data_IF_437395305041
#
_entry.id   IF_437395305041
#
_cell.length_a   1.000
_cell.length_b   1.000
_cell.length_c   1.000
_cell.angle_alpha   90.00
_cell.angle_beta   90.00
_cell.angle_gamma   90.00
#
_symmetry.space_group_name_H-M   'P 1'
#
loop_
_entity.id
_entity.type
_entity.pdbx_description
1 polymer ?
#
# COMPACT_ATOMS: atom_id res chain seq x y z
N UNK A 1 -2.49 19.02 20.21
CA UNK A 1 -3.90 18.31 20.75
C UNK A 1 -4.23 18.83 22.24
N UNK A 2 -5.07 19.25 22.60
CA UNK A 2 -5.41 20.28 23.97
C UNK A 2 -5.78 21.39 23.76
N UNK A 3 -6.77 22.05 23.59
CA UNK A 3 -6.93 23.19 23.56
C UNK A 3 -6.47 23.74 25.55
N UNK A 4 -6.03 23.41 26.00
CA UNK A 4 -5.69 23.82 27.34
C UNK A 4 -4.56 22.27 27.92
N UNK A 5 -3.46 23.30 28.25
CA UNK A 5 -2.02 22.67 28.63
C UNK A 5 -2.08 21.41 29.07
N UNK A 6 -3.08 21.75 30.56
CA UNK A 6 -3.29 20.64 31.47
C UNK A 6 -4.16 19.29 30.74
N UNK A 7 -4.73 19.16 30.24
CA UNK A 7 -5.13 17.49 29.26
C UNK A 7 -3.98 17.24 28.55
N UNK A 8 -2.68 17.92 28.27
CA UNK A 8 -1.65 17.11 27.36
C UNK A 8 -1.48 15.60 28.46
N UNK A 9 -1.12 15.75 29.71
CA UNK A 9 -0.51 14.46 29.86
C UNK A 9 -2.04 13.26 29.47
N UNK A 10 -3.00 13.33 29.45
CA UNK A 10 -4.42 12.46 29.33
C UNK A 10 -3.89 12.27 27.94
N UNK A 11 -4.02 13.66 27.26
CA UNK A 11 -4.27 12.60 25.65
C UNK A 11 -2.74 12.72 25.00
N UNK A 12 -1.85 12.24 25.47
CA UNK A 12 -0.88 12.19 25.31
C UNK A 12 -0.63 10.48 25.52
N UNK A 13 -1.33 9.97 26.76
CA UNK A 13 -1.37 8.70 26.65
C UNK A 13 -2.67 8.15 25.92
N UNK A 14 -3.42 8.39 25.26
CA UNK A 14 -4.49 8.20 24.56
C UNK A 14 -3.82 8.04 23.53
N UNK A 15 -3.01 9.04 23.01
CA UNK A 15 -2.19 9.04 21.56
C UNK A 15 -1.20 7.83 21.51
N UNK A 16 -0.69 7.45 22.52
CA UNK A 16 0.61 6.11 22.56
C UNK A 16 -0.20 5.17 22.43
N UNK A 17 -1.56 5.11 23.02
CA UNK A 17 -2.31 3.65 23.12
C UNK A 17 -2.84 3.22 21.17
N UNK A 18 -3.15 4.55 21.23
CA UNK A 18 -3.32 4.45 19.67
C UNK A 18 -2.43 3.65 18.81
N UNK A 19 -0.96 4.69 18.81
CA UNK A 19 -0.03 4.12 18.15
C UNK A 19 0.57 2.72 18.61
N UNK A 20 0.50 2.40 19.56
CA UNK A 20 1.20 0.62 20.02
C UNK A 20 0.40 0.11 18.49
N UNK A 21 -1.15 0.05 18.23
CA UNK A 21 -1.94 -0.64 17.59
C UNK A 21 -1.05 -0.93 16.24
N UNK A 22 -0.70 -2.21 15.82
CA UNK A 22 0.28 -2.56 14.70
C UNK A 22 -0.13 -1.66 13.24
N UNK A 23 -1.63 -1.82 13.25
CA UNK A 23 -2.45 -1.17 12.08
C UNK A 23 -1.86 0.44 11.80
N UNK A 24 -1.56 0.95 13.11
CA UNK A 24 -1.77 2.60 12.78
C UNK A 24 -0.71 2.78 12.62
N UNK A 25 -0.26 3.37 11.63
CA UNK A 25 1.27 4.12 10.51
C UNK A 25 0.30 5.57 11.28
N UNK A 26 2.00 6.40 12.20
CA UNK A 26 1.59 7.64 12.50
C UNK A 26 2.01 8.23 11.61
N UNK A 27 1.54 9.41 11.33
CA UNK A 27 1.36 11.15 10.54
C UNK A 27 1.54 12.42 11.58
N UNK A 28 2.70 13.29 11.01
CA UNK A 28 2.68 14.71 11.19
C UNK A 28 1.47 15.48 10.55
N UNK A 29 0.59 16.26 11.61
CA UNK A 29 -0.27 17.46 10.82
C UNK A 29 -0.16 18.57 11.73
N UNK A 30 1.42 18.88 11.08
CA UNK A 30 1.94 20.30 12.49
C UNK A 30 1.79 20.17 13.69
N UNK A 31 2.50 20.93 14.10
CA UNK A 31 1.94 21.54 15.71
C UNK A 31 0.87 22.60 15.50
N UNK A 32 1.01 23.51 14.60
CA UNK A 32 0.56 24.70 14.68
C UNK A 32 -0.77 24.81 13.73
N UNK A 33 -0.48 24.12 12.60
CA UNK A 33 -1.63 23.58 11.12
C UNK A 33 -1.15 25.11 11.18
N UNK A 34 -0.33 25.79 10.04
CA UNK A 34 -0.12 27.25 9.51
C UNK A 34 -0.95 26.74 8.04
N UNK A 35 -2.12 27.61 7.60
CA UNK A 35 -2.74 27.87 6.62
C UNK A 35 -1.77 28.27 5.28
N UNK A 36 -0.49 28.82 5.61
CA UNK A 36 0.74 29.12 4.19
C UNK A 36 1.85 28.74 4.87
N UNK A 37 2.50 27.62 3.94
CA UNK A 37 3.87 27.20 4.26
C UNK A 37 5.43 27.59 3.75
N UNK A 38 5.40 28.75 4.16
CA UNK A 38 6.71 29.71 3.84
C UNK A 38 8.20 28.83 4.55
N UNK A 39 9.32 29.16 3.67
CA UNK A 39 10.49 28.56 4.32
C UNK A 39 11.05 29.38 5.03
N UNK A 40 10.50 30.63 5.64
CA UNK A 40 10.51 31.74 6.36
C UNK A 40 9.71 31.59 7.71
N UNK A 41 9.97 32.32 8.92
CA UNK A 41 9.81 32.55 10.44
C UNK A 41 7.95 32.61 10.26
N UNK A 42 7.42 32.59 9.11
CA UNK A 42 5.80 33.23 8.14
C UNK A 42 4.44 32.30 8.69
N UNK A 43 5.27 31.33 9.70
CA UNK A 43 4.51 30.23 10.13
C UNK A 43 3.48 31.00 10.80
N UNK A 44 2.25 31.31 10.44
CA UNK A 44 1.20 32.64 11.57
C UNK A 44 0.18 31.72 12.31
N UNK A 45 0.55 30.90 12.80
CA UNK A 45 -0.14 30.43 14.30
C UNK A 45 0.31 29.77 15.63
N UNK A 46 -0.10 30.24 16.82
CA UNK A 46 0.54 29.35 17.80
C UNK A 46 -0.57 28.55 18.35
N UNK A 47 -0.52 27.23 18.70
CA UNK A 47 -1.27 26.39 19.03
C UNK A 47 -2.18 26.49 19.89
N UNK A 48 -1.67 26.78 21.11
CA UNK A 48 -1.92 28.12 22.25
C UNK A 48 -1.09 29.00 22.99
N UNK A 49 -1.93 30.35 23.11
CA UNK A 49 -1.10 31.10 24.11
C UNK A 49 0.02 30.91 25.05
N UNK A 50 0.32 30.02 25.72
CA UNK A 50 1.04 28.96 26.51
C UNK A 50 2.07 28.30 25.94
N UNK A 51 2.46 28.31 24.78
CA UNK A 51 4.00 27.99 24.03
C UNK A 51 5.00 28.85 23.88
N UNK A 52 5.41 28.66 24.82
CA UNK A 52 6.61 29.39 25.11
C UNK A 52 7.87 29.91 23.78
N UNK A 53 7.20 29.34 22.60
CA UNK A 53 8.27 29.25 21.29
C UNK A 53 7.53 30.42 20.64
N UNK A 54 8.53 31.04 20.24
CA UNK A 54 8.12 32.40 19.20
C UNK A 54 8.91 31.87 17.90
N UNK A 55 9.68 30.11 17.33
CA UNK A 55 10.02 29.94 16.34
C UNK A 55 9.01 28.75 16.15
N UNK A 56 8.38 29.71 14.69
CA UNK A 56 7.38 29.22 14.06
C UNK A 56 8.14 28.94 12.32
N UNK A 57 8.65 28.04 12.11
CA UNK A 57 9.24 28.00 11.07
C UNK A 57 9.16 26.20 9.97
N UNK A 58 9.36 25.78 9.06
CA UNK A 58 9.07 24.54 8.76
C UNK A 58 10.18 23.31 9.19
N UNK A 59 11.26 23.84 9.87
CA UNK A 59 11.82 22.87 10.65
C UNK A 59 10.68 22.17 12.22
N UNK A 60 10.54 23.70 12.29
CA UNK A 60 9.72 23.07 13.84
C UNK A 60 8.77 22.40 13.31
N UNK A 61 7.80 23.11 12.25
CA UNK A 61 6.44 22.16 11.91
C UNK A 61 6.53 21.44 11.33
N UNK A 62 7.57 20.87 10.48
CA UNK A 62 7.62 19.66 9.63
C UNK A 62 8.56 18.50 10.45
N UNK A 63 9.82 18.52 10.62
CA UNK A 63 10.80 17.89 11.39
C UNK A 63 10.76 17.71 13.17
N UNK A 64 10.32 19.00 13.78
CA UNK A 64 10.13 19.02 14.77
C UNK A 64 8.88 18.22 15.55
N UNK A 65 7.55 18.78 14.55
CA UNK A 65 6.56 17.90 14.98
C UNK A 65 6.75 16.28 14.63
N UNK A 66 7.18 15.80 14.15
CA UNK A 66 7.53 14.44 13.87
C UNK A 66 8.13 13.96 15.25
N UNK A 67 9.77 14.78 14.84
CA UNK A 67 10.61 14.34 16.28
C UNK A 67 9.93 14.06 17.43
N UNK A 68 9.18 15.55 18.00
CA UNK A 68 8.44 15.36 18.67
C UNK A 68 6.71 13.67 19.11
N UNK A 69 6.68 13.20 17.98
CA UNK A 69 5.70 12.49 17.78
C UNK A 69 6.40 11.15 18.18
N UNK A 70 7.35 10.55 17.41
CA UNK A 70 8.78 9.86 17.24
C UNK A 70 9.60 9.46 18.98
N UNK A 71 9.45 10.69 19.54
CA UNK A 71 10.05 10.38 20.75
C UNK A 71 9.42 10.31 21.96
N UNK A 72 8.28 10.77 21.87
CA UNK A 72 7.26 10.80 22.67
C UNK A 72 5.96 9.97 22.93
N UNK A 73 5.86 9.70 21.81
CA UNK A 73 4.08 8.90 21.74
C UNK A 73 4.39 7.71 20.47
N UNK A 74 5.18 7.21 20.15
CA UNK A 74 5.68 6.03 19.64
C UNK A 74 6.03 5.34 20.34
N UNK A 75 5.99 4.21 20.07
CA UNK A 75 6.59 2.32 20.79
C UNK A 75 7.25 2.71 20.14
N UNK A 76 9.00 1.82 20.78
CA UNK A 76 10.34 1.31 19.98
C UNK A 76 9.94 0.90 18.72
N UNK A 77 10.57 0.96 17.76
CA UNK A 77 10.23 0.25 16.06
C UNK A 77 9.25 0.91 15.56
N UNK A 78 8.99 1.95 16.16
CA UNK A 78 7.85 2.94 14.60
C UNK A 78 8.50 4.10 14.29
N UNK A 79 7.61 4.29 13.04
CA UNK A 79 8.57 5.63 12.76
C UNK A 79 7.20 6.68 12.50
N UNK A 80 7.55 7.78 12.18
CA UNK A 80 6.45 8.79 11.31
C UNK A 80 7.68 8.84 10.12
N UNK A 81 6.43 9.10 9.12
CA UNK A 81 7.31 9.41 7.52
C UNK A 81 6.14 10.12 7.18
N UNK A 82 5.28 10.34 7.50
CA UNK A 82 4.26 11.30 6.30
C UNK A 82 3.91 12.68 7.39
N UNK A 83 4.42 13.10 6.45
CA UNK A 83 3.16 14.62 6.66
C UNK A 83 1.62 14.87 5.78
N UNK A 84 1.04 14.77 6.84
CA UNK A 84 -0.23 14.71 6.72
C UNK A 84 -1.00 15.98 6.61
N UNK A 85 -1.00 17.09 5.28
CA UNK A 85 -1.34 18.34 5.27
C UNK A 85 -2.67 18.98 5.83
N UNK A 86 -1.96 19.91 6.97
CA UNK A 86 -3.79 20.25 7.13
C UNK A 86 -4.85 20.40 6.18
N UNK A 87 -6.29 20.47 6.16
CA UNK A 87 -6.96 20.56 5.23
C UNK A 87 -6.99 21.84 4.25
N UNK A 88 -6.25 22.91 5.35
CA UNK A 88 -6.37 24.51 4.68
C UNK A 88 -5.50 24.86 4.12
N UNK A 89 -4.35 24.09 4.50
CA UNK A 89 -2.83 24.32 3.81
C UNK A 89 -2.64 23.89 2.68
N UNK A 90 -1.90 24.85 1.57
CA UNK A 90 -1.47 24.47 0.68
C UNK A 90 0.45 24.28 0.99
N UNK A 91 1.06 23.86 0.67
CA UNK A 91 2.39 23.70 0.77
C UNK A 91 2.60 24.41 -0.44
N UNK A 92 3.92 25.04 0.25
CA UNK A 92 4.48 25.17 -1.09
C UNK A 92 5.69 24.36 -1.34
N UNK A 93 6.62 25.18 -3.22
CA UNK A 93 7.46 24.20 -3.31
C UNK A 93 8.41 24.09 -2.45
N UNK A 94 9.23 24.84 -1.73
CA UNK A 94 10.28 24.93 -0.60
C UNK A 94 9.89 23.85 0.38
N UNK A 95 8.52 23.76 1.11
CA UNK A 95 7.99 22.81 2.19
C UNK A 95 7.82 21.39 1.55
N UNK A 96 7.35 21.08 0.01
CA UNK A 96 7.57 19.80 -0.68
C UNK A 96 9.44 19.43 -0.46
N UNK A 97 9.98 20.48 -1.12
CA UNK A 97 11.57 19.89 -1.03
C UNK A 97 12.22 19.47 0.30
N UNK A 98 11.67 20.49 1.51
CA UNK A 98 12.16 20.21 2.53
C UNK A 98 12.01 19.05 3.16
N UNK A 99 10.52 18.84 2.77
CA UNK A 99 10.16 16.61 2.90
C UNK A 99 10.92 16.10 2.07
N UNK A 100 11.04 16.52 1.05
CA UNK A 100 11.86 15.09 0.39
C UNK A 100 13.53 15.08 0.55
N UNK A 101 14.01 16.81 0.94
CA UNK A 101 15.57 16.39 1.49
C UNK A 101 15.62 15.71 2.87
N UNK A 102 14.24 15.03 3.19
CA UNK A 102 14.21 14.93 4.13
C UNK A 102 13.84 12.70 4.57
N UNK A 103 13.56 12.69 3.53
CA UNK A 103 12.40 11.66 3.21
C UNK A 103 10.73 11.55 3.43
N UNK A 104 10.59 12.34 4.18
CA UNK A 104 8.91 12.64 4.27
C UNK A 104 8.40 12.50 3.50
N UNK A 105 7.53 11.42 3.24
CA UNK A 105 6.47 11.66 2.12
C UNK A 105 5.18 12.64 2.61
N UNK A 106 4.46 12.75 1.37
CA UNK A 106 3.99 14.23 1.54
C UNK A 106 2.45 14.01 0.63
N UNK A 107 0.96 14.10 1.69
CA UNK A 107 0.11 13.53 1.27
C UNK A 107 -0.74 15.09 1.73
N UNK A 108 -1.21 15.63 0.57
CA UNK A 108 -2.61 16.62 1.24
C UNK A 108 -4.10 15.50 2.15
N UNK A 109 -4.68 16.24 2.71
CA UNK A 109 -5.90 15.68 3.50
C UNK A 109 -7.09 15.26 2.21
N UNK A 110 -6.72 14.13 2.22
CA UNK A 110 -8.44 14.05 0.87
C UNK A 110 -9.24 15.07 1.07
N UNK A 111 -10.17 15.46 -0.15
CA UNK A 111 -11.86 15.40 0.45
C UNK A 111 -12.85 14.43 0.84
N UNK A 112 -13.45 14.55 1.88
CA UNK A 112 -14.40 13.80 2.56
C UNK A 112 -14.77 12.92 1.86
N UNK A 113 -14.63 11.76 0.92
CA UNK A 113 -15.45 10.70 0.33
C UNK A 113 -15.97 10.17 0.85
N UNK A 114 -17.55 10.53 1.03
CA UNK A 114 -18.44 9.30 1.85
C UNK A 114 -18.49 8.34 1.05
N UNK A 115 -18.09 6.96 1.60
CA UNK A 115 -18.35 5.41 1.03
C UNK A 115 -20.00 5.30 -0.31
N UNK A 116 -20.62 6.47 -0.24
CA UNK A 116 -21.60 5.98 -1.25
C UNK A 116 -21.26 6.55 -2.72
N UNK A 117 -20.46 7.63 -2.85
CA UNK A 117 -19.68 7.36 -4.17
C UNK A 117 -19.41 5.99 -4.73
N UNK A 118 -20.74 5.73 -5.17
CA UNK A 118 -20.24 4.40 -6.44
C UNK A 118 -19.13 4.28 -6.68
N UNK A 119 -18.40 3.35 -6.64
CA UNK A 119 -17.02 3.06 -7.35
C UNK A 119 -17.83 2.84 -9.00
N UNK A 120 -17.05 4.02 -9.56
CA UNK A 120 -17.74 3.99 -11.30
C UNK A 120 -17.45 2.72 -11.64
N UNK A 121 -17.81 1.62 -12.18
CA UNK A 121 -17.19 0.26 -12.25
C UNK A 121 -17.02 0.56 -13.76
N UNK A 122 -16.97 2.01 -14.54
CA UNK A 122 -17.12 1.81 -15.62
C UNK A 122 -15.71 2.66 -15.68
N UNK A 123 -14.85 3.25 -14.67
CA UNK A 123 -13.71 3.40 -14.95
C UNK A 123 -12.61 2.36 -15.28
N UNK A 124 -11.92 2.37 -15.77
CA UNK A 124 -10.79 1.64 -16.44
C UNK A 124 -9.13 2.19 -15.27
N UNK A 125 -9.47 3.13 -15.16
CA UNK A 125 -8.06 3.71 -13.98
C UNK A 125 -8.77 3.80 -12.68
N UNK A 126 -7.88 2.29 -11.42
CA UNK A 126 -7.64 1.89 -10.39
C UNK A 126 -7.36 3.63 -9.54
N UNK A 127 -8.70 3.97 -8.87
CA UNK A 127 -8.68 5.23 -8.36
C UNK A 127 -8.76 4.48 -6.47
N UNK A 128 -8.22 5.03 -5.73
CA UNK A 128 -7.74 4.56 -4.10
C UNK A 128 -9.12 5.08 -3.69
N UNK A 129 -9.11 3.93 -2.74
CA UNK A 129 -10.87 4.74 -1.82
C UNK A 129 -9.73 5.06 -0.33
N UNK A 130 -10.01 6.59 0.37
CA UNK A 130 -9.38 7.08 1.35
C UNK A 130 -10.85 6.78 2.60
N UNK A 131 -10.90 6.27 3.51
CA UNK A 131 -11.43 6.42 4.89
C UNK A 131 -10.95 7.60 5.52
N UNK A 132 -12.00 8.86 5.93
CA UNK A 132 -11.31 9.81 6.93
C UNK A 132 -12.53 9.23 8.02
N UNK A 133 -11.78 10.14 8.92
CA UNK A 133 -12.68 10.15 10.56
C UNK A 133 -11.88 11.19 11.52
N UNK A 134 -12.46 11.87 12.51
CA UNK A 134 -11.85 12.92 13.49
C UNK A 134 -12.36 12.37 14.49
N UNK A 135 -11.46 12.77 15.58
CA UNK A 135 -12.10 12.12 16.76
C UNK A 135 -13.58 12.96 16.88
N UNK A 136 -13.85 13.79 16.79
CA UNK A 136 -15.05 15.09 16.76
C UNK A 136 -16.27 13.86 16.26
N UNK A 137 -15.77 12.89 15.09
CA UNK A 137 -16.65 12.02 14.03
C UNK A 137 -17.38 10.80 15.04
N UNK A 138 -16.55 10.34 15.73
CA UNK A 138 -16.87 9.20 16.94
C UNK A 138 -16.52 9.56 18.29
N UNK A 139 -17.42 10.88 18.44
CA UNK A 139 -17.76 11.12 19.78
C UNK A 139 -18.96 10.54 20.24
N UNK A 140 -19.94 10.10 19.44
CA UNK A 140 -20.98 9.23 20.01
C UNK A 140 -20.97 7.71 19.41
N UNK A 141 -22.51 6.96 20.15
CA UNK A 141 -22.16 5.90 19.70
C UNK A 141 -22.88 5.93 18.04
N UNK A 142 -23.76 6.89 17.82
CA UNK A 142 -23.97 6.55 16.19
C UNK A 142 -22.90 7.15 15.33
N UNK A 143 -21.96 7.92 16.19
CA UNK A 143 -20.87 8.25 14.99
C UNK A 143 -19.70 6.92 15.07
N UNK A 144 -19.64 5.76 16.00
CA UNK A 144 -18.61 4.88 15.83
C UNK A 144 -19.58 4.25 15.11
N UNK A 145 -21.22 4.07 15.18
CA UNK A 145 -21.65 3.10 14.45
C UNK A 145 -21.54 2.93 12.70
N UNK A 146 -21.44 4.92 12.62
CA UNK A 146 -21.02 4.87 10.98
C UNK A 146 -20.22 4.72 10.75
N UNK A 147 -19.14 5.23 11.40
CA UNK A 147 -17.49 4.14 10.76
C UNK A 147 -16.84 3.28 10.69
N UNK A 148 -17.87 2.40 11.66
CA UNK A 148 -17.69 0.83 11.82
C UNK A 148 -18.13 0.18 10.46
N UNK A 149 -19.64 0.69 9.92
CA UNK A 149 -20.46 0.32 8.91
C UNK A 149 -19.33 0.73 7.93
N UNK A 150 -18.76 2.05 7.52
CA UNK A 150 -17.91 2.30 6.58
C UNK A 150 -16.77 1.55 6.31
N UNK A 151 -16.21 0.79 7.45
CA UNK A 151 -15.41 -0.19 7.43
C UNK A 151 -14.82 -1.48 6.91
N UNK A 152 -16.13 -1.37 7.51
CA UNK A 152 -17.17 -3.12 7.18
C UNK A 152 -17.08 -2.85 5.55
N UNK A 153 -18.35 -1.85 5.03
CA UNK A 153 -18.23 -1.76 3.66
C UNK A 153 -16.83 -2.26 2.88
N UNK A 154 -16.16 -1.13 3.20
CA UNK A 154 -14.80 -1.22 2.56
C UNK A 154 -14.00 -2.50 2.16
N UNK A 155 -14.34 -3.67 4.16
CA UNK A 155 -13.80 -4.88 3.89
C UNK A 155 -14.20 -6.01 2.90
N UNK A 156 -15.20 -5.71 2.51
CA UNK A 156 -16.00 -6.48 1.72
C UNK A 156 -16.11 -6.02 0.22
N UNK A 157 -15.38 -5.06 0.03
CA UNK A 157 -14.98 -5.07 -1.47
C UNK A 157 -13.77 -5.55 -1.47
N UNK A 158 -13.27 -5.80 -2.59
CA UNK A 158 -11.78 -6.64 -3.62
C UNK A 158 -10.13 -5.65 -3.45
N UNK A 159 -10.47 -4.85 -2.44
CA UNK A 159 -9.43 -3.46 -1.95
C UNK A 159 -8.14 -4.17 -1.58
N UNK A 160 -7.03 -3.32 -1.96
CA UNK A 160 -5.69 -3.82 -1.77
C UNK A 160 -5.39 -2.70 -0.41
N UNK A 161 -5.37 -2.88 0.78
CA UNK A 161 -5.02 -2.78 2.08
C UNK A 161 -3.70 -1.36 1.92
N UNK A 162 -3.60 -0.29 2.10
CA UNK A 162 -2.11 0.01 2.35
C UNK A 162 -2.20 1.44 3.46
N UNK A 163 -1.17 1.69 3.80
CA UNK A 163 -1.69 2.99 4.54
C UNK A 163 -1.03 3.97 3.90
N UNK A 164 -0.98 5.11 4.84
CA UNK A 164 -1.24 6.32 3.77
C UNK A 164 0.03 7.10 3.34
N UNK A 165 1.33 6.86 3.73
CA UNK A 165 2.49 6.33 3.91
C UNK A 165 2.84 5.83 2.47
N UNK A 166 2.38 5.08 2.18
CA UNK A 166 2.98 3.89 1.67
C UNK A 166 1.78 4.33 0.39
N UNK A 167 1.03 4.98 0.29
CA UNK A 167 0.14 5.45 -0.88
C UNK A 167 0.87 6.72 -1.54
N UNK A 168 1.27 7.55 -0.61
CA UNK A 168 2.52 8.84 -1.10
C UNK A 168 3.73 8.32 -1.34
N UNK A 169 4.23 7.50 -1.16
CA UNK A 169 5.81 6.50 -1.59
C UNK A 169 5.15 6.09 -2.65
N UNK A 170 4.40 5.50 -2.90
CA UNK A 170 3.73 5.01 -4.28
C UNK A 170 3.88 5.89 -5.34
N UNK A 171 3.23 6.68 -4.87
CA UNK A 171 2.75 7.74 -6.09
C UNK A 171 3.94 8.70 -6.90
N UNK A 172 5.19 9.21 -5.48
CA UNK A 172 6.28 9.65 -5.51
C UNK A 172 7.45 9.25 -6.49
N UNK A 173 7.11 7.75 -5.82
CA UNK A 173 8.05 6.61 -6.96
C UNK A 173 7.83 6.75 -8.38
N UNK A 174 5.94 6.62 -8.56
CA UNK A 174 5.80 6.39 -9.96
C UNK A 174 5.82 8.01 -10.88
N UNK A 175 5.92 8.98 -10.16
CA UNK A 175 6.36 10.07 -10.95
C UNK A 175 8.04 10.22 -11.28
N UNK A 176 8.49 9.45 -10.67
CA UNK A 176 10.08 9.44 -10.82
C UNK A 176 10.44 7.64 -11.81
N UNK A 177 9.62 7.37 -11.45
CA UNK A 177 9.50 6.24 -12.76
C UNK A 177 10.37 6.41 -14.07
N UNK A 178 11.27 5.23 -14.60
CA UNK A 178 11.69 5.55 -15.71
C UNK A 178 11.40 4.30 -16.58
N UNK A 179 10.69 4.66 -17.71
CA UNK A 179 10.48 3.07 -18.85
C UNK A 179 11.46 3.56 -19.88
N UNK A 180 12.32 2.80 -20.43
CA UNK A 180 13.01 2.67 -21.43
C UNK A 180 12.48 1.47 -22.40
N UNK A 181 12.25 1.30 -23.45
CA UNK A 181 12.19 0.25 -24.48
C UNK A 181 14.14 -0.20 -24.93
N UNK A 182 14.12 -1.18 -24.40
CA UNK A 182 15.43 -2.21 -24.47
C UNK A 182 15.27 -2.58 -26.09
N UNK A 183 14.10 -3.44 -26.49
CA UNK A 183 13.43 -4.30 -27.76
C UNK A 183 12.00 -4.21 -27.86
N UNK A 184 11.75 -4.59 -28.76
CA UNK A 184 10.71 -4.74 -29.74
C UNK A 184 8.93 -5.05 -28.36
N UNK A 185 9.34 -5.87 -27.77
CA UNK A 185 8.82 -6.66 -27.03
C UNK A 185 9.26 -6.38 -25.33
N UNK A 186 10.46 -5.29 -25.03
CA UNK A 186 11.25 -5.80 -24.09
C UNK A 186 11.29 -4.20 -23.61
N UNK A 187 10.93 -3.89 -22.49
CA UNK A 187 11.42 -2.54 -21.21
C UNK A 187 12.01 -2.86 -20.18
N UNK A 188 12.72 -1.93 -19.81
CA UNK A 188 13.60 -1.91 -18.54
C UNK A 188 12.75 -0.51 -17.59
N UNK A 189 12.37 -1.38 -16.38
CA UNK A 189 11.66 -0.29 -15.62
C UNK A 189 12.41 0.19 -14.46
N UNK A 190 12.61 0.91 -14.36
CA UNK A 190 13.46 1.21 -13.40
C UNK A 190 13.05 2.57 -11.91
N UNK A 191 12.83 2.01 -10.89
CA UNK A 191 11.83 3.26 -10.04
C UNK A 191 13.00 2.75 -8.35
N UNK A 192 12.26 2.92 -7.00
CA UNK A 192 12.47 2.98 -6.20
C UNK A 192 11.99 1.52 -5.58
N UNK A 193 11.05 1.34 -5.82
CA UNK A 193 10.05 -0.52 -5.76
C UNK A 193 9.25 0.27 -4.92
N UNK A 194 9.06 1.12 -4.74
CA UNK A 194 7.94 1.68 -3.93
C UNK A 194 6.21 1.37 -5.17
N UNK A 195 6.20 2.14 -6.15
CA UNK A 195 5.61 1.56 -7.15
C UNK A 195 5.73 0.14 -7.98
N UNK A 196 4.36 -0.26 -7.34
CA UNK A 196 5.04 -2.15 -7.55
C UNK A 196 4.36 -2.73 -9.14
N UNK A 197 3.18 -1.44 -9.50
CA UNK A 197 2.45 -1.95 -10.70
C UNK A 197 2.61 -1.24 -11.68
N UNK A 198 2.43 -1.36 -12.95
CA UNK A 198 2.78 -0.53 -14.63
C UNK A 198 1.48 -0.99 -15.26
N UNK A 199 0.65 -0.21 -15.85
CA UNK A 199 -0.30 -0.38 -17.13
C UNK A 199 0.23 -0.63 -18.26
N UNK A 200 -0.51 -1.78 -19.03
CA UNK A 200 -0.16 -1.40 -20.32
C UNK A 200 -1.68 -1.87 -21.25
N UNK A 201 -2.17 -1.22 -22.63
CA UNK A 201 -3.56 -2.27 -23.39
C UNK A 201 -2.89 -3.35 -23.11
N UNK A 202 -4.15 -4.15 -23.05
CA UNK A 202 -3.81 -6.23 -23.08
C UNK A 202 -3.53 -6.33 -24.63
N UNK A 203 -3.83 -5.68 -25.12
CA UNK A 203 -3.46 -5.65 -26.86
C UNK A 203 -1.52 -5.94 -27.09
N UNK A 204 -0.99 -5.30 -25.69
CA UNK A 204 0.17 -5.16 -25.83
C UNK A 204 0.93 -6.64 -25.54
N UNK A 205 -0.08 -7.86 -25.16
CA UNK A 205 0.56 -9.26 -25.32
C UNK A 205 0.40 -9.56 -23.35
N UNK A 206 1.49 -10.67 -23.42
CA UNK A 206 1.21 -11.24 -22.18
C UNK A 206 2.88 -11.25 -21.08
N UNK A 207 2.86 -10.96 -20.33
CA UNK A 207 4.35 -11.31 -19.75
C UNK A 207 4.60 -12.72 -19.42
N UNK A 208 6.36 -13.25 -20.47
CA UNK A 208 6.67 -13.75 -20.84
C UNK A 208 7.07 -14.11 -19.60
N UNK A 209 6.87 -14.76 -18.24
CA UNK A 209 7.42 -14.50 -17.20
C UNK A 209 8.61 -15.72 -16.73
N UNK A 210 8.70 -16.47 -18.01
CA UNK A 210 10.18 -17.26 -18.05
C UNK A 210 11.59 -15.77 -18.61
N UNK A 211 11.59 -15.09 -19.17
CA UNK A 211 12.06 -14.46 -19.75
C UNK A 211 11.76 -12.75 -19.34
N UNK A 212 11.13 -12.45 -17.72
CA UNK A 212 10.82 -11.48 -16.96
C UNK A 212 11.70 -11.49 -15.96
N UNK A 213 12.05 -10.04 -15.26
CA UNK A 213 13.31 -10.28 -14.11
C UNK A 213 12.59 -9.11 -13.16
N UNK A 214 12.23 -9.74 -12.23
CA UNK A 214 11.78 -8.85 -11.28
C UNK A 214 10.00 -8.50 -11.01
N UNK A 215 9.34 -9.13 -12.19
CA UNK A 215 7.85 -8.68 -12.09
C UNK A 215 7.74 -10.19 -11.52
N UNK A 216 6.41 -10.21 -10.46
CA UNK A 216 5.37 -11.11 -9.75
C UNK A 216 4.64 -12.03 -10.20
N UNK A 217 3.98 -11.16 -11.17
CA UNK A 217 2.86 -11.49 -12.11
C UNK A 217 1.96 -10.83 -12.55
N UNK A 218 0.91 -10.48 -13.42
CA UNK A 218 -0.21 -9.62 -13.63
C UNK A 218 -1.69 -9.92 -13.64
N UNK A 219 -2.55 -9.63 -13.86
CA UNK A 219 -3.47 -10.02 -14.16
C UNK A 219 -4.38 -8.52 -15.81
N UNK A 220 -5.40 -9.20 -16.21
CA UNK A 220 -6.09 -8.32 -16.98
C UNK A 220 -7.33 -8.36 -16.56
N UNK A 221 -7.84 -6.39 -16.62
CA UNK A 221 -9.24 -5.93 -16.07
C UNK A 221 -9.47 -4.56 -16.80
N UNK A 222 -10.65 -5.32 -17.77
CA UNK A 222 -11.01 -3.76 -18.47
C UNK A 222 -10.44 -3.56 -19.75
N UNK A 223 -10.17 -4.54 -20.49
CA UNK A 223 -8.71 -4.38 -21.62
C UNK A 223 -7.64 -3.91 -21.55
N UNK A 224 -7.31 -3.98 -20.09
CA UNK A 224 -5.84 -3.12 -19.69
C UNK A 224 -5.11 -4.52 -18.81
N UNK A 225 -3.96 -4.39 -19.19
CA UNK A 225 -2.92 -4.87 -18.16
C UNK A 225 -2.40 -5.01 -17.16
N UNK A 226 -2.29 -5.17 -16.11
CA UNK A 226 -1.56 -4.87 -14.71
C UNK A 226 -0.50 -5.85 -14.73
N UNK A 227 0.73 -5.51 -14.58
CA UNK A 227 2.03 -5.58 -14.57
C UNK A 227 2.38 -5.72 -12.57
N UNK A 228 2.55 -6.65 -12.01
CA UNK A 228 2.88 -6.77 -10.89
C UNK A 228 4.34 -6.92 -10.94
N UNK A 229 5.26 -6.06 -9.93
CA UNK A 229 6.60 -6.23 -9.87
C UNK A 229 6.96 -6.61 -8.46
N UNK A 230 8.33 -6.97 -8.53
CA UNK A 230 9.31 -7.68 -6.98
C UNK A 230 9.08 -6.04 -5.87
N UNK A 231 9.00 -5.17 -6.54
CA UNK A 231 9.37 -4.13 -6.13
C UNK A 231 11.35 -3.62 -5.76
N UNK A 232 11.68 -4.10 -6.62
CA UNK A 232 13.02 -3.55 -6.86
C UNK A 232 13.60 -2.54 -8.27
N UNK A 233 14.41 -2.00 -7.73
CA UNK A 233 15.06 -1.30 -8.51
C UNK A 233 15.31 -0.82 -10.09
N UNK A 234 14.88 -2.35 -10.18
CA UNK A 234 15.28 -2.40 -11.74
C UNK A 234 14.80 -3.71 -12.14
N UNK A 235 13.31 -3.30 -13.31
CA UNK A 235 11.90 -4.53 -13.29
C UNK A 235 12.62 -4.91 -15.28
N UNK A 236 12.80 -5.90 -15.47
CA UNK A 236 13.04 -5.93 -16.89
C UNK A 236 11.67 -6.94 -17.60
N UNK A 237 10.56 -6.46 -18.18
CA UNK A 237 9.45 -6.91 -19.00
C UNK A 237 9.39 -7.10 -20.23
N UNK A 238 9.47 -8.42 -20.27
CA UNK A 238 9.23 -9.19 -21.78
C UNK A 238 7.94 -9.25 -21.88
N UNK A 239 7.20 -8.91 -23.36
CA UNK A 239 6.07 -9.31 -23.62
C UNK A 239 5.70 -10.54 -24.92
N UNK A 240 4.74 -11.28 -24.37
CA UNK A 240 4.59 -11.86 -25.85
C UNK A 240 3.19 -12.35 -26.32
N UNK A 241 3.15 -12.27 -27.76
CA UNK A 241 1.95 -12.64 -28.28
C UNK A 241 1.61 -14.02 -28.42
N UNK A 242 2.64 -14.94 -28.19
CA UNK A 242 1.88 -16.04 -28.30
C UNK A 242 1.56 -17.21 -27.17
N UNK A 243 1.26 -18.15 -26.83
CA UNK A 243 0.76 -18.49 -25.75
C UNK A 243 2.08 -18.76 -24.74
N UNK A 244 2.65 -18.30 -23.22
CA UNK A 244 3.58 -18.23 -22.54
C UNK A 244 3.61 -20.05 -21.81
N UNK A 245 4.93 -19.66 -21.90
CA UNK A 245 5.05 -21.53 -20.87
C UNK A 245 4.23 -21.22 -19.56
N UNK A 246 3.82 -22.74 -19.00
CA UNK A 246 3.47 -22.41 -17.84
C UNK A 246 4.42 -21.87 -16.96
N UNK A 247 3.59 -21.03 -15.82
CA UNK A 247 4.72 -20.08 -14.87
C UNK A 247 4.05 -19.33 -13.92
N UNK A 248 3.50 -19.88 -12.32
CA UNK A 248 2.87 -19.81 -11.22
C UNK A 248 3.44 -18.07 -11.61
N UNK A 249 2.38 -17.14 -10.95
CA UNK A 249 2.38 -15.94 -11.27
C UNK A 249 1.49 -14.81 -10.29
N UNK A 250 1.37 -14.49 -9.49
CA UNK A 250 0.31 -13.85 -8.84
C UNK A 250 -0.71 -13.12 -9.40
N UNK A 251 -1.54 -13.14 -9.47
CA UNK A 251 -2.64 -12.25 -10.62
C UNK A 251 -3.49 -11.45 -9.73
N UNK A 252 -3.91 -11.55 -8.16
CA UNK A 252 -4.26 -10.70 -7.56
C UNK A 252 -3.89 -10.58 -5.80
N UNK A 253 -3.74 -9.72 -5.26
CA UNK A 253 -3.71 -10.15 -3.24
C UNK A 253 -4.28 -8.73 -3.35
N UNK A 254 -5.26 -8.81 -2.20
CA UNK A 254 -5.72 -8.01 -0.98
C UNK A 254 -4.63 -7.56 0.18
N UNK A 255 -3.00 -7.95 -0.08
CA UNK A 255 -2.02 -7.20 0.62
C UNK A 255 -1.12 -6.92 -0.25
N UNK A 256 0.03 -6.57 0.43
CA UNK A 256 1.72 -6.47 0.40
C UNK A 256 2.26 -8.11 -0.14
N UNK A 257 2.65 -8.50 -1.26
CA UNK A 257 3.13 -9.57 -1.41
C UNK A 257 4.82 -9.42 -1.22
N UNK A 258 5.76 -10.19 -0.56
CA UNK A 258 7.11 -9.84 -0.54
C UNK A 258 6.83 -11.84 -0.67
N UNK A 259 7.85 -11.93 -2.35
CA UNK A 259 8.73 -12.66 -2.41
C UNK A 259 10.07 -13.18 -2.15
N UNK A 260 10.44 -14.47 -1.85
CA UNK A 260 11.40 -15.19 -1.53
C UNK A 260 12.09 -15.71 -2.55
N UNK A 261 10.86 -16.71 -3.24
CA UNK A 261 10.93 -17.60 -4.16
C UNK A 261 10.04 -17.14 -5.24
N UNK A 262 10.15 -16.78 -6.48
CA UNK A 262 9.08 -17.26 -7.75
C UNK A 262 9.74 -18.08 -8.71
N UNK A 263 9.52 -19.56 -8.70
CA UNK A 263 9.70 -20.06 -10.41
C UNK A 263 8.24 -20.20 -11.04
N UNK A 264 8.39 -21.34 -12.23
CA UNK A 264 7.82 -21.89 -13.05
C UNK A 264 6.53 -22.77 -11.85
N UNK A 265 7.38 -23.70 -10.77
CA UNK A 265 5.95 -24.44 -10.30
C UNK A 265 6.20 -24.43 -8.41
N UNK A 266 7.11 -23.43 -8.12
CA UNK A 266 6.67 -22.90 -6.77
C UNK A 266 7.06 -21.50 -6.58
N UNK A 267 6.86 -21.38 -5.30
CA UNK A 267 6.42 -19.58 -5.08
C UNK A 267 6.91 -19.55 -3.42
N UNK A 268 7.43 -18.93 -2.67
CA UNK A 268 7.94 -18.92 -1.18
C UNK A 268 7.60 -17.11 -0.79
N UNK A 269 6.70 -16.93 0.06
CA UNK A 269 6.26 -15.37 0.18
C UNK A 269 5.70 -15.23 1.25
N UNK A 270 5.60 -13.70 1.64
CA UNK A 270 5.53 -13.58 2.98
C UNK A 270 3.91 -12.76 2.44
N UNK A 271 3.20 -12.10 3.31
CA UNK A 271 1.65 -11.70 3.68
C UNK A 271 1.84 -11.31 4.66
N UNK A 272 1.36 -9.56 4.72
CA UNK A 272 0.77 -8.99 6.22
C UNK A 272 -0.15 -8.12 6.05
N UNK A 273 -1.19 -8.23 6.43
CA UNK A 273 -2.48 -6.81 6.64
C UNK A 273 -3.12 -7.59 7.74
N UNK A 274 -3.92 -6.85 8.10
CA UNK A 274 -5.05 -6.78 9.38
C UNK A 274 -6.24 -8.07 9.05
N UNK A 275 -6.51 -8.13 8.16
CA UNK A 275 -7.32 -9.16 7.64
C UNK A 275 -6.45 -10.11 7.33
N UNK A 276 -7.72 -11.49 7.17
CA UNK A 276 -7.52 -12.48 6.47
C UNK A 276 -6.70 -12.60 4.86
N UNK A 277 -5.57 -12.66 4.05
CA UNK A 277 -5.02 -12.02 3.34
C UNK A 277 -5.65 -13.12 2.28
N UNK A 278 -6.40 -12.13 0.57
CA UNK A 278 -6.82 -13.14 -0.31
C UNK A 278 -5.38 -13.26 -1.21
N UNK A 279 -5.16 -14.17 -1.38
CA UNK A 279 -4.01 -14.32 -2.88
C UNK A 279 -4.25 -15.46 -4.08
N UNK A 280 -4.71 -14.64 -5.04
CA UNK A 280 -4.37 -15.22 -6.50
C UNK A 280 -3.59 -15.77 -6.99
N UNK A 281 -3.54 -16.97 -7.36
CA UNK A 281 -2.12 -16.94 -8.53
C UNK A 281 -2.73 -17.74 -9.58
N UNK A 282 -2.38 -17.39 -10.57
CA UNK A 282 -2.25 -18.45 -12.25
C UNK A 282 -1.23 -19.12 -12.39
N UNK A 283 -1.23 -19.56 -13.41
CA UNK A 283 -0.34 -20.75 -14.41
C UNK A 283 -0.27 -21.88 -13.79
N UNK A 284 -1.23 -22.31 -12.73
CA UNK A 284 -1.09 -24.00 -12.51
C UNK A 284 -1.42 -24.77 -14.09
N UNK A 285 -1.42 -26.09 -14.07
CA UNK A 285 -1.79 -26.88 -14.72
C UNK A 285 -3.60 -26.98 -14.21
N UNK A 286 -4.51 -26.80 -15.80
CA UNK A 286 -5.82 -26.85 -15.40
C UNK A 286 -6.44 -28.31 -14.71
N UNK A 287 -7.32 -28.03 -13.85
CA UNK A 287 -7.32 -28.60 -12.88
C UNK A 287 -6.70 -29.46 -11.96
N UNK A 288 -5.03 -28.95 -12.15
CA UNK A 288 -3.98 -29.63 -11.53
C UNK A 288 -4.22 -29.34 -9.77
N UNK A 289 -3.44 -29.29 -8.85
CA UNK A 289 -3.27 -29.33 -7.64
C UNK A 289 -2.08 -28.49 -7.07
N UNK A 290 -2.44 -27.63 -6.00
CA UNK A 290 -1.88 -27.06 -5.27
C UNK A 290 -0.98 -27.38 -3.92
N UNK A 291 -0.09 -28.22 -3.53
CA UNK A 291 0.16 -27.99 -2.32
C UNK A 291 0.69 -27.32 -1.56
N UNK A 292 0.44 -26.46 -0.43
CA UNK A 292 1.19 -25.80 0.22
C UNK A 292 0.98 -25.48 1.61
N UNK A 293 2.33 -24.96 2.27
CA UNK A 293 2.58 -24.81 3.71
C UNK A 293 2.27 -23.07 4.09
N UNK A 294 1.48 -23.34 5.19
CA UNK A 294 1.05 -21.89 6.08
C UNK A 294 2.05 -21.69 7.06
N UNK A 295 2.70 -20.73 7.20
CA UNK A 295 3.67 -21.14 8.72
C UNK A 295 3.71 -22.62 8.97
N UNK A 296 4.20 -23.31 7.90
CA UNK A 296 4.64 -24.53 8.09
C UNK A 296 3.20 -26.41 8.63
N UNK A 297 2.45 -25.34 8.16
CA UNK A 297 0.65 -26.10 8.45
C UNK A 297 0.43 -26.95 7.11
N UNK A 298 0.57 -27.90 6.49
CA UNK A 298 -0.13 -28.09 5.21
C UNK A 298 -1.59 -28.04 4.99
N UNK A 299 -1.66 -27.56 3.48
CA UNK A 299 -2.89 -27.94 2.81
C UNK A 299 -2.98 -27.92 1.60
N UNK A 300 -4.05 -28.28 0.91
CA UNK A 300 -4.19 -28.43 -0.66
C UNK A 300 -5.18 -28.06 -1.32
N UNK A 301 -5.19 -27.63 -2.36
CA UNK A 301 -6.37 -26.73 -2.82
C UNK A 301 -5.99 -26.95 -4.85
N UNK A 302 -7.42 -27.30 -5.27
CA UNK A 302 -7.34 -27.82 -6.73
C UNK A 302 -7.24 -26.17 -7.62
N UNK A 303 -6.34 -25.87 -8.58
CA UNK A 303 -6.36 -24.67 -9.44
C UNK A 303 -7.72 -25.48 -10.46
N UNK A 304 -8.36 -24.53 -10.49
CA UNK A 304 -9.95 -24.63 -11.79
C UNK A 304 -9.79 -24.73 -13.60
N UNK A 305 -10.42 -24.42 -13.96
CA UNK A 305 -9.92 -24.59 -15.67
C UNK A 305 -9.13 -23.79 -16.24
N UNK A 306 -8.89 -22.87 -15.45
CA UNK A 306 -7.91 -22.09 -16.30
C UNK A 306 -6.46 -21.77 -15.02
N UNK A 307 -6.63 -22.87 -14.59
CA UNK A 307 -5.54 -23.03 -13.79
C UNK A 307 -5.24 -21.51 -12.70
N UNK A 308 -6.12 -21.44 -12.41
CA UNK A 308 -5.95 -20.28 -11.21
C UNK A 308 -6.36 -20.72 -9.77
N UNK A 309 -5.47 -21.00 -8.75
CA UNK A 309 -5.83 -20.94 -7.20
C UNK A 309 -5.75 -19.33 -6.83
N UNK A 310 -7.20 -19.92 -5.83
CA UNK A 310 -7.54 -18.67 -4.57
C UNK A 310 -7.13 -18.99 -3.34
N UNK A 311 -6.13 -18.88 -2.50
CA UNK A 311 -5.53 -18.70 -1.16
C UNK A 311 -6.33 -17.76 -0.21
N UNK A 312 -6.92 -18.42 0.68
CA UNK A 312 -7.44 -17.47 1.89
C UNK A 312 -6.28 -17.64 3.16
N UNK A 313 -5.63 -16.65 3.53
CA UNK A 313 -4.26 -16.65 4.24
C UNK A 313 -4.73 -15.98 5.75
N UNK A 314 -3.81 -16.37 7.35
CA UNK A 314 -4.03 -16.04 8.00
C UNK A 314 -3.56 -14.21 7.82
N UNK A 315 -3.74 -13.70 8.70
CA UNK A 315 -3.18 -11.98 8.13
C UNK A 315 -1.83 -11.86 8.46
N UNK A 316 -1.30 -12.81 8.87
CA UNK A 316 0.45 -12.93 8.79
C UNK A 316 0.99 -14.31 8.54
N UNK A 317 1.37 -14.16 7.42
CA UNK A 317 2.27 -16.02 6.71
C UNK A 317 3.22 -15.64 6.03
N UNK A 318 4.10 -16.78 6.23
CA UNK A 318 5.21 -17.53 5.52
C UNK A 318 4.35 -18.40 4.53
N UNK A 319 4.33 -18.17 3.18
CA UNK A 319 3.56 -19.54 2.40
C UNK A 319 4.14 -20.02 1.41
N UNK A 320 4.58 -21.17 1.29
CA UNK A 320 5.20 -22.10 -0.03
C UNK A 320 4.30 -22.82 -0.43
N UNK A 321 4.55 -22.57 -1.78
CA UNK A 321 2.97 -23.08 -2.89
C UNK A 321 3.95 -24.17 -3.49
N UNK A 322 3.24 -25.13 -4.35
CA UNK A 322 3.97 -25.94 -5.22
C UNK A 322 2.89 -26.54 -6.10
N UNK A 323 3.12 -26.30 -7.59
CA UNK A 323 2.29 -26.91 -8.51
C UNK A 323 2.54 -27.86 -8.41
N UNK A 324 1.28 -29.32 -8.97
CA UNK A 324 1.15 -30.90 -8.83
C UNK A 324 0.57 -30.57 -9.95
N UNK A 325 0.80 -31.73 -10.69
CA UNK A 325 -0.16 -32.48 -11.88
C UNK A 325 -1.39 -32.72 -11.59
N UNK A 326 -2.97 -32.97 -12.34
CA UNK A 326 -3.68 -33.91 -11.64
C UNK A 326 -3.99 -35.05 -11.25
N UNK A 327 -4.42 -35.25 -10.53
CA UNK A 327 -4.30 -36.71 -10.09
C UNK A 327 -4.75 -37.74 -10.58
N UNK A 328 -5.43 -37.76 -11.98
CA UNK A 328 -5.23 -38.85 -13.06
C UNK A 328 -3.63 -38.68 -13.67
N UNK A 329 -2.67 -37.92 -13.86
CA UNK A 329 -1.75 -38.24 -14.22
C UNK A 329 -0.26 -38.39 -13.23
N UNK A 330 -0.62 -38.67 -11.88
CA UNK A 330 0.68 -39.34 -10.84
C UNK A 330 0.69 -40.33 -11.20
N UNK A 331 -0.42 -40.94 -11.63
CA UNK A 331 -0.68 -42.84 -11.42
C UNK A 331 0.40 -43.28 -12.83
N UNK A 332 0.53 -42.58 -13.62
CA UNK A 332 1.06 -43.04 -15.13
C UNK A 332 2.73 -42.88 -14.93
N UNK A 333 3.47 -42.82 -14.20
CA UNK A 333 4.66 -42.23 -14.02
C UNK A 333 5.04 -43.18 -12.74
#
# INVERSE_FOLDING_TARGET
PGQQAADAPRLEHTARSIFEMPQVQAASNSFTRPAQWTAGIDIAAKLNDRAKTARLDMEREIAGSMSYIHRRLLPVGKGVNLMLWPQTAVPTREALRFCESMRIESLSAAPMSHPAAAVDLKSVRLEPMAVRSRFDDVRTEQGLAALEKTLDACAAEPLHAMTAAAYAASVSDARHTRILRAAENHWIILNHGDCRTVRLPASAGVPDMTQCLGVSGFNTHAGQLYIHTMGGARTELVLTQVKPAQHIHLAESSAPVEFMELSSRRATFHVRDLRPVEAVFGGFEPRGQCAYLENGRPYTVNADANGIVRLELVCRATVSIQSLPPAAQAAMR
#
